data_IF_832593292388
#
_entry.id   IF_832593292388
#
_cell.length_a   1.000
_cell.length_b   1.000
_cell.length_c   1.000
_cell.angle_alpha   90.00
_cell.angle_beta   90.00
_cell.angle_gamma   90.00
#
_symmetry.space_group_name_H-M   'P 1'
#
loop_
_entity.id
_entity.type
_entity.pdbx_description
1 polymer ?
#
# COMPACT_ATOMS: atom_id res chain seq x y z
N UNK A 1 -19.04 -0.10 -16.57
CA UNK A 1 -18.88 -1.10 -16.34
C UNK A 1 -19.54 -1.54 -14.86
N UNK A 2 -20.33 -2.50 -14.37
CA UNK A 2 -21.19 -2.89 -13.03
C UNK A 2 -20.14 -3.51 -12.37
N UNK A 3 -20.45 -3.32 -10.80
CA UNK A 3 -19.81 -3.88 -9.89
C UNK A 3 -20.24 -4.23 -9.02
N UNK A 4 -19.89 -5.08 -7.90
CA UNK A 4 -21.26 -5.75 -7.32
C UNK A 4 -20.47 -5.87 -5.44
N UNK A 5 -21.62 -5.56 -4.73
CA UNK A 5 -20.88 -6.28 -3.31
C UNK A 5 -21.91 -6.55 -2.49
N UNK A 6 -21.26 -7.85 -2.15
CA UNK A 6 -21.32 -8.89 -1.24
C UNK A 6 -21.94 -8.19 -0.21
N UNK A 7 -22.88 -8.46 0.85
CA UNK A 7 -23.51 -8.02 2.19
C UNK A 7 -24.09 -9.02 3.22
N UNK A 8 -24.31 -8.60 4.22
CA UNK A 8 -25.57 -9.05 5.19
C UNK A 8 -27.14 -8.23 4.76
N UNK A 9 -27.69 -9.13 5.14
CA UNK A 9 -29.40 -8.20 4.70
C UNK A 9 -29.82 -6.81 5.58
N UNK A 10 -29.05 -7.35 6.94
CA UNK A 10 -29.34 -6.08 7.79
C UNK A 10 -28.43 -4.61 6.94
N UNK A 11 -27.29 -5.28 6.65
CA UNK A 11 -26.31 -3.98 6.24
C UNK A 11 -27.29 -3.39 4.86
N UNK A 12 -27.77 -4.37 3.73
CA UNK A 12 -28.72 -3.70 2.53
C UNK A 12 -29.75 -2.84 2.88
N UNK A 13 -30.13 -3.00 4.38
CA UNK A 13 -31.60 -2.35 4.66
C UNK A 13 -30.33 -0.82 5.21
N UNK A 14 -29.36 -1.22 5.68
CA UNK A 14 -28.88 0.63 6.37
C UNK A 14 -28.34 1.20 4.81
N UNK A 15 -27.86 0.58 4.01
CA UNK A 15 -27.51 1.10 2.97
C UNK A 15 -29.27 2.05 2.13
N UNK A 16 -29.89 1.02 1.70
CA UNK A 16 -30.91 1.66 1.25
C UNK A 16 -31.33 2.66 2.04
N UNK A 17 -31.93 2.68 3.62
CA UNK A 17 -32.09 3.39 4.25
C UNK A 17 -31.36 4.76 4.32
N UNK A 18 -30.16 4.81 4.18
CA UNK A 18 -28.84 5.82 4.32
C UNK A 18 -28.74 6.49 2.81
N UNK A 19 -29.07 5.86 1.91
CA UNK A 19 -28.58 5.92 0.43
C UNK A 19 -26.89 6.06 0.73
N UNK A 20 -26.07 5.69 1.83
CA UNK A 20 -24.75 5.38 1.70
C UNK A 20 -24.53 4.03 1.69
N UNK A 21 -22.53 3.76 1.37
CA UNK A 21 -22.03 2.78 0.89
C UNK A 21 -20.99 2.77 1.90
N UNK A 22 -20.41 1.90 3.00
CA UNK A 22 -19.28 2.68 4.10
C UNK A 22 -17.76 1.60 3.43
N UNK A 23 -16.99 2.63 3.52
CA UNK A 23 -15.72 2.34 2.77
C UNK A 23 -14.51 1.51 4.35
N UNK A 24 -14.39 0.35 4.03
CA UNK A 24 -13.55 0.06 5.65
C UNK A 24 -12.34 0.49 5.31
N UNK A 25 -11.78 0.56 7.03
CA UNK A 25 -10.16 0.36 6.98
C UNK A 25 -9.71 -0.75 6.95
N UNK A 26 -8.37 -0.39 5.89
CA UNK A 26 -7.72 -2.06 6.09
C UNK A 26 -7.58 -2.63 7.06
N UNK A 27 -7.26 -1.97 8.25
CA UNK A 27 -6.93 -2.56 9.74
C UNK A 27 -8.11 -3.46 10.21
N UNK A 28 -9.24 -3.20 9.54
CA UNK A 28 -9.92 -4.45 9.79
C UNK A 28 -10.51 -5.08 8.49
N UNK A 29 -10.04 -5.38 7.74
CA UNK A 29 -10.41 -6.96 6.93
C UNK A 29 -10.15 -7.78 7.71
N UNK A 30 -10.53 -9.08 6.95
CA UNK A 30 -10.65 -10.23 7.73
C UNK A 30 -9.38 -11.04 7.75
N UNK A 31 -8.71 -10.79 6.80
CA UNK A 31 -7.70 -11.54 6.72
C UNK A 31 -6.28 -10.79 6.80
N UNK A 32 -5.57 -11.39 7.75
CA UNK A 32 -4.55 -10.94 8.74
C UNK A 32 -3.30 -10.27 7.42
N UNK A 33 -3.21 -10.97 6.63
CA UNK A 33 -2.21 -11.04 5.69
C UNK A 33 -2.86 -9.88 4.81
N UNK A 34 -3.54 -9.30 4.50
CA UNK A 34 -4.08 -8.72 3.64
C UNK A 34 -3.97 -7.25 3.68
N UNK A 35 -3.73 -6.38 2.88
CA UNK A 35 -3.17 -4.93 3.73
C UNK A 35 -2.16 -4.64 4.24
N UNK A 36 -1.18 -5.51 4.41
CA UNK A 36 0.06 -5.49 5.43
C UNK A 36 1.22 -5.23 4.28
N UNK A 37 2.21 -4.40 4.47
CA UNK A 37 3.30 -4.14 3.98
C UNK A 37 4.07 -5.08 4.13
N UNK A 38 4.22 -5.40 2.73
CA UNK A 38 5.40 -7.08 2.42
C UNK A 38 6.66 -6.49 3.20
N UNK A 39 7.20 -7.31 3.95
CA UNK A 39 8.75 -6.69 4.69
C UNK A 39 9.92 -6.91 3.38
N UNK A 40 10.63 -6.60 3.31
CA UNK A 40 12.05 -7.00 2.69
C UNK A 40 12.57 -7.99 3.73
N UNK A 41 13.01 -8.66 2.25
CA UNK A 41 13.66 -10.04 4.05
C UNK A 41 15.00 -9.23 4.80
N UNK A 42 15.07 -9.90 5.66
CA UNK A 42 16.39 -9.09 6.73
C UNK A 42 17.60 -9.36 5.85
N UNK A 43 18.40 -10.36 5.20
CA UNK A 43 19.11 -10.29 4.41
C UNK A 43 18.90 -9.16 2.87
N UNK A 44 18.04 -8.53 2.62
CA UNK A 44 17.98 -8.19 1.48
C UNK A 44 17.58 -6.67 2.18
N UNK A 45 17.36 -6.07 3.03
CA UNK A 45 17.63 -4.61 3.91
C UNK A 45 19.10 -4.58 4.16
N UNK A 46 19.76 -5.58 4.81
CA UNK A 46 21.03 -5.87 5.45
C UNK A 46 22.15 -5.60 3.83
N UNK A 47 21.81 -6.36 3.31
CA UNK A 47 22.56 -6.40 1.63
C UNK A 47 21.98 -4.31 1.24
N UNK A 48 21.51 -4.11 1.06
CA UNK A 48 20.95 -2.66 0.09
C UNK A 48 21.72 -1.51 1.74
N UNK A 49 21.98 -1.65 2.92
CA UNK A 49 22.15 -0.90 3.62
C UNK A 49 23.89 -1.16 3.79
N UNK A 50 24.64 -1.76 3.37
CA UNK A 50 26.02 -1.90 2.76
C UNK A 50 25.91 -1.00 1.70
N UNK A 51 25.51 -1.86 0.33
CA UNK A 51 25.26 -1.26 -0.96
C UNK A 51 25.12 0.91 -0.57
N UNK A 52 24.03 0.88 -0.03
CA UNK A 52 24.28 1.94 0.11
C UNK A 52 25.30 2.98 1.00
N UNK A 53 26.11 2.77 2.31
CA UNK A 53 26.96 3.45 2.64
C UNK A 53 28.16 3.48 1.61
N UNK A 54 28.38 2.04 0.96
CA UNK A 54 29.38 2.12 -0.63
C UNK A 54 29.46 3.22 -1.30
N UNK A 55 28.12 3.22 -1.72
CA UNK A 55 27.63 4.16 -2.23
C UNK A 55 28.18 5.67 -2.43
N UNK A 56 27.87 6.15 -0.98
CA UNK A 56 27.67 7.21 -0.10
C UNK A 56 29.45 7.34 -0.11
N UNK A 57 30.08 6.48 0.19
CA UNK A 57 31.65 6.59 0.58
C UNK A 57 32.51 6.83 -1.15
N UNK A 58 31.87 6.44 -2.50
CA UNK A 58 32.31 6.31 -3.49
C UNK A 58 32.15 7.58 -3.65
N UNK A 59 30.93 7.87 -3.81
CA UNK A 59 30.60 10.02 -3.82
C UNK A 59 31.66 10.28 -2.83
N UNK A 60 31.46 10.48 -1.94
CA UNK A 60 32.14 11.26 -0.98
C UNK A 60 33.48 10.76 -1.35
N UNK A 61 34.48 10.16 -1.98
CA UNK A 61 35.43 10.39 -2.72
C UNK A 61 35.83 10.46 -3.84
N UNK A 62 34.94 10.86 -4.72
CA UNK A 62 34.79 11.61 -5.59
C UNK A 62 34.90 10.81 -6.67
N UNK A 63 34.52 9.95 -6.80
CA UNK A 63 33.92 8.12 -7.60
C UNK A 63 32.58 8.49 -8.37
N UNK A 64 32.37 8.17 -9.78
CA UNK A 64 31.58 7.96 -10.54
C UNK A 64 30.46 6.84 -10.05
N UNK A 65 29.32 7.37 -9.45
CA UNK A 65 28.93 6.06 -9.20
C UNK A 65 27.20 6.11 -10.51
N UNK A 66 26.53 5.21 -11.23
CA UNK A 66 25.41 5.01 -11.46
C UNK A 66 24.51 5.48 -10.69
N UNK A 67 24.02 6.41 -10.33
CA UNK A 67 23.25 6.74 -9.44
C UNK A 67 22.16 8.10 -9.83
N UNK A 68 21.14 8.77 -9.49
CA UNK A 68 21.06 10.20 -9.85
C UNK A 68 20.91 10.80 -8.42
N UNK A 69 21.86 11.75 -8.14
CA UNK A 69 22.83 12.49 -7.24
C UNK A 69 21.48 13.44 -7.03
N UNK A 70 21.15 14.03 -7.80
CA UNK A 70 19.81 14.76 -7.38
C UNK A 70 18.42 14.57 -6.41
N UNK A 71 18.39 13.44 -6.81
CA UNK A 71 17.19 12.64 -6.11
C UNK A 71 17.36 12.11 -4.73
N UNK A 72 19.04 11.89 -4.23
CA UNK A 72 19.31 11.89 -3.29
C UNK A 72 18.57 12.31 -2.05
N UNK A 73 18.18 11.64 -0.87
CA UNK A 73 17.25 12.12 0.19
C UNK A 73 18.28 13.01 1.23
N UNK A 74 18.15 14.34 1.60
CA UNK A 74 18.67 15.05 2.54
C UNK A 74 19.55 14.20 3.31
N UNK A 75 19.26 12.80 3.93
CA UNK A 75 19.72 12.70 5.21
C UNK A 75 21.40 11.35 4.06
N UNK A 76 21.15 11.31 2.74
CA UNK A 76 22.56 10.72 2.05
C UNK A 76 23.42 11.88 1.93
N UNK A 77 23.00 13.34 1.86
CA UNK A 77 23.66 14.32 1.16
C UNK A 77 24.61 14.52 2.45
N UNK A 78 23.83 14.68 3.93
CA UNK A 78 24.48 15.18 4.96
C UNK A 78 25.37 13.88 5.17
N UNK A 79 25.69 12.47 5.31
CA UNK A 79 26.38 12.03 5.41
C UNK A 79 27.44 11.74 4.40
N UNK A 80 27.20 12.05 3.28
CA UNK A 80 28.54 12.22 2.50
C UNK A 80 29.11 13.17 2.64
N UNK A 81 28.85 14.74 2.91
CA UNK A 81 29.25 15.49 3.44
C UNK A 81 30.76 14.96 4.91
N UNK A 82 29.61 14.51 5.64
CA UNK A 82 30.60 14.04 7.20
C UNK A 82 31.88 12.77 6.70
N UNK A 83 31.34 12.07 5.43
CA UNK A 83 32.36 11.12 4.73
C UNK A 83 33.58 11.95 4.18
N UNK A 84 33.39 12.86 3.43
CA UNK A 84 34.38 13.88 3.16
C UNK A 84 35.00 14.01 4.25
N UNK A 85 34.36 14.91 5.34
CA UNK A 85 35.42 15.47 6.84
C UNK A 85 36.14 14.83 6.95
N UNK A 86 35.44 12.91 7.12
CA UNK A 86 36.00 12.36 7.68
C UNK A 86 37.50 11.80 7.21
N UNK A 87 36.91 11.75 5.58
CA UNK A 87 38.22 11.23 4.94
C UNK A 87 40.05 12.29 5.31
N UNK A 88 39.12 13.78 5.24
CA UNK A 88 40.33 14.66 5.11
C UNK A 88 41.11 14.97 6.54
N UNK A 89 40.60 14.52 7.25
CA UNK A 89 40.70 14.27 8.98
C UNK A 89 41.61 13.05 8.60
N UNK A 90 42.03 12.21 7.97
CA UNK A 90 42.27 10.63 8.76
C UNK A 90 41.86 9.93 9.41
N UNK A 91 40.49 10.25 10.04
CA UNK A 91 39.40 9.50 10.71
C UNK A 91 38.42 8.90 10.18
N UNK A 92 38.25 8.38 8.78
CA UNK A 92 37.26 7.72 8.34
C UNK A 92 37.61 6.15 8.30
N UNK A 93 36.47 5.49 9.00
CA UNK A 93 37.25 3.49 9.23
C UNK A 93 35.08 3.40 8.59
N UNK A 94 35.07 2.89 7.56
CA UNK A 94 33.81 2.47 6.88
C UNK A 94 33.26 1.22 7.53
N UNK A 95 34.11 0.67 8.57
CA UNK A 95 33.44 -0.46 9.16
C UNK A 95 33.13 -0.01 10.47
N UNK A 96 33.47 0.76 11.18
CA UNK A 96 32.66 1.52 12.41
C UNK A 96 31.25 2.20 11.98
N UNK A 97 31.41 2.68 10.52
CA UNK A 97 30.63 3.49 10.42
C UNK A 97 29.32 2.63 10.35
N UNK A 98 29.67 1.44 9.53
CA UNK A 98 28.25 0.41 9.45
C UNK A 98 28.22 -0.06 10.33
N UNK A 99 28.53 -0.21 11.52
CA UNK A 99 28.81 -0.83 12.93
C UNK A 99 27.82 0.24 13.66
N UNK A 100 27.89 1.14 13.56
CA UNK A 100 27.37 2.60 14.54
C UNK A 100 25.99 2.60 13.86
N UNK A 101 25.74 2.76 12.35
CA UNK A 101 23.93 3.24 11.43
C UNK A 101 23.58 1.60 12.07
N UNK A 102 23.88 0.31 12.21
CA UNK A 102 23.44 -0.62 12.22
C UNK A 102 22.88 -0.96 13.83
N UNK A 103 23.67 -0.43 14.54
CA UNK A 103 23.42 -0.42 16.21
C UNK A 103 22.13 0.78 16.24
N UNK A 104 22.32 1.65 15.37
CA UNK A 104 21.40 2.76 15.93
C UNK A 104 19.69 2.15 15.27
N UNK A 105 19.60 1.44 14.50
CA UNK A 105 18.35 0.50 14.11
C UNK A 105 18.23 -0.56 14.63
N UNK A 106 17.76 -1.04 15.87
CA UNK A 106 17.45 -2.34 16.25
C UNK A 106 16.83 -3.28 15.68
N UNK A 107 15.57 -2.95 14.88
CA UNK A 107 14.97 -3.01 14.02
C UNK A 107 14.20 -2.88 12.83
N UNK A 108 14.31 -2.68 11.78
CA UNK A 108 14.61 -1.90 10.92
C UNK A 108 13.30 -2.00 10.16
N UNK A 109 13.11 -3.55 10.16
CA UNK A 109 11.97 -3.78 9.78
C UNK A 109 10.57 -3.91 10.04
N UNK A 110 10.86 -4.00 11.66
CA UNK A 110 9.80 -3.61 12.48
C UNK A 110 9.15 -2.21 12.64
N UNK A 111 10.25 -1.20 12.85
CA UNK A 111 10.34 0.04 12.59
C UNK A 111 9.64 0.75 10.89
N UNK A 112 9.92 0.27 10.43
CA UNK A 112 9.42 0.66 9.12
C UNK A 112 8.27 0.18 8.25
N UNK A 113 7.52 -1.62 8.97
CA UNK A 113 6.41 -1.45 9.29
C UNK A 113 5.36 -1.21 9.83
N UNK A 114 5.74 -0.74 11.11
CA UNK A 114 5.05 0.41 12.03
C UNK A 114 4.57 1.35 11.25
N UNK A 115 5.87 2.48 10.95
CA UNK A 115 5.60 3.55 10.15
C UNK A 115 4.71 3.60 8.73
N UNK A 116 4.71 2.83 7.78
CA UNK A 116 3.49 2.23 7.39
C UNK A 116 2.48 1.76 7.19
N UNK A 117 2.51 0.56 8.63
CA UNK A 117 1.02 1.15 8.60
C UNK A 117 -0.09 1.60 9.87
N UNK A 118 1.27 2.66 10.45
CA UNK A 118 0.59 4.18 10.98
C UNK A 118 0.10 4.81 10.29
N UNK A 119 1.57 5.25 9.06
CA UNK A 119 0.89 6.45 8.56
C UNK A 119 0.09 6.25 7.51
N UNK A 120 0.45 5.59 6.60
CA UNK A 120 -0.09 5.17 5.35
C UNK A 120 -1.02 4.19 5.69
N UNK A 121 -1.50 3.40 6.02
CA UNK A 121 -2.81 2.60 6.48
C UNK A 121 -3.82 3.27 7.15
N UNK A 122 -3.26 3.42 7.55
CA UNK A 122 -4.39 3.90 9.33
C UNK A 122 -5.38 4.90 8.35
N UNK A 123 -5.05 5.57 7.52
CA UNK A 123 -5.93 6.73 6.61
C UNK A 123 -6.78 6.66 5.32
N UNK A 124 -6.26 5.25 4.85
CA UNK A 124 -6.96 4.84 3.94
C UNK A 124 -8.52 4.22 3.87
N UNK A 125 -9.38 4.47 2.98
CA UNK A 125 -10.65 3.79 3.26
C UNK A 125 -10.88 3.24 2.04
N UNK A 126 -11.21 2.05 1.69
CA UNK A 126 -11.62 1.19 1.11
C UNK A 126 -12.52 0.50 0.62
N UNK A 127 -13.45 0.75 -0.64
CA UNK A 127 -14.48 0.26 -0.83
C UNK A 127 -13.92 -0.97 -2.05
N UNK A 128 -14.00 -2.18 -1.70
CA UNK A 128 -14.36 -3.73 -2.38
C UNK A 128 -15.08 -3.68 -2.85
N UNK A 129 -14.99 -4.65 -4.17
CA UNK A 129 -15.89 -4.76 -5.19
C UNK A 129 -15.91 -5.94 -5.85
N UNK A 130 -16.34 -6.40 -6.96
CA UNK A 130 -15.89 -7.27 -7.72
C UNK A 130 -16.92 -7.12 -9.14
N UNK A 131 -16.48 -8.12 -10.06
CA UNK A 131 -17.25 -8.17 -11.39
C UNK A 131 -18.22 -9.15 -11.53
N UNK A 132 -18.55 -9.77 -10.50
CA UNK A 132 -19.12 -11.33 -10.43
C UNK A 132 -20.11 -11.16 -9.14
N UNK A 133 -21.53 -11.18 -9.69
CA UNK A 133 -22.59 -11.51 -8.59
C UNK A 133 -22.97 -13.05 -8.21
N UNK A 134 -22.41 -13.78 -9.21
CA UNK A 134 -23.02 -15.41 -9.07
C UNK A 134 -22.07 -16.08 -8.69
N UNK A 135 -20.71 -15.59 -7.89
CA UNK A 135 -19.62 -16.58 -7.87
C UNK A 135 -20.12 -17.37 -5.79
N UNK A 136 -20.40 -18.39 -5.52
CA UNK A 136 -20.67 -19.31 -4.42
C UNK A 136 -20.29 -18.76 -3.47
N UNK A 137 -18.26 -18.69 -3.59
CA UNK A 137 -17.73 -18.59 -2.69
C UNK A 137 -17.77 -17.44 -2.09
N UNK A 138 -18.03 -16.19 -2.97
CA UNK A 138 -18.35 -14.54 -2.12
C UNK A 138 -19.90 -15.05 -1.70
N UNK A 139 -20.85 -15.66 -2.25
CA UNK A 139 -21.93 -15.68 -1.46
C UNK A 139 -21.69 -16.31 -0.15
N UNK A 140 -21.36 -17.57 0.11
CA UNK A 140 -20.60 -18.23 1.46
C UNK A 140 -20.00 -17.16 2.64
N UNK A 141 -19.05 -16.18 1.80
CA UNK A 141 -18.02 -15.60 2.76
C UNK A 141 -18.86 -14.22 3.51
N UNK A 142 -19.11 -13.73 2.00
CA UNK A 142 -19.53 -12.05 2.17
C UNK A 142 -21.08 -11.90 2.22
N UNK A 143 -21.54 -12.76 1.65
CA UNK A 143 -23.27 -12.92 1.28
C UNK A 143 -23.88 -13.69 3.00
N UNK A 144 -23.12 -13.68 3.95
CA UNK A 144 -24.10 -13.90 4.67
C UNK A 144 -24.34 -15.52 5.10
N UNK A 145 -23.70 -16.47 4.31
CA UNK A 145 -23.74 -17.75 4.17
C UNK A 145 -25.37 -17.88 3.34
N UNK A 146 -25.15 -17.00 1.96
CA UNK A 146 -26.07 -17.59 1.19
C UNK A 146 -27.55 -16.64 1.29
N UNK A 147 -27.52 -15.87 2.87
CA UNK A 147 -29.10 -15.15 3.51
C UNK A 147 -28.66 -14.10 3.23
N UNK A 148 -27.69 -13.09 2.47
CA UNK A 148 -27.16 -12.01 2.22
C UNK A 148 -27.59 -11.00 0.88
N UNK A 149 -27.26 -10.16 0.67
CA UNK A 149 -27.66 -9.60 -0.46
C UNK A 149 -26.46 -9.40 -1.42
N UNK A 150 -26.74 -9.10 -3.00
CA UNK A 150 -25.50 -8.11 -3.39
C UNK A 150 -26.19 -7.14 -3.86
N UNK A 151 -25.42 -6.33 -3.84
CA UNK A 151 -25.48 -4.85 -4.45
C UNK A 151 -25.20 -4.69 -5.85
N UNK A 152 -25.29 -4.31 -6.60
CA UNK A 152 -24.87 -3.53 -7.93
C UNK A 152 -24.43 -2.17 -8.14
N UNK A 153 -23.55 -1.86 -8.09
CA UNK A 153 -22.89 -0.42 -8.28
C UNK A 153 -22.61 -0.08 -9.51
N UNK A 154 -23.62 0.78 -10.26
CA UNK A 154 -23.14 1.19 -11.91
C UNK A 154 -22.75 2.67 -11.53
N UNK A 155 -21.95 3.08 -12.29
CA UNK A 155 -21.66 4.39 -12.62
C UNK A 155 -20.97 4.80 -11.14
N UNK A 156 -20.20 4.26 -10.32
CA UNK A 156 -19.92 4.65 -9.19
C UNK A 156 -19.39 6.17 -8.65
N UNK A 157 -19.02 6.79 -9.68
CA UNK A 157 -18.96 8.55 -10.03
C UNK A 157 -19.08 8.61 -11.48
N UNK A 158 -19.53 10.20 -11.42
CA UNK A 158 -19.97 10.59 -12.70
C UNK A 158 -18.35 11.21 -13.03
N UNK A 159 -17.58 12.04 -11.99
CA UNK A 159 -16.30 12.61 -12.05
C UNK A 159 -15.43 11.76 -10.93
N UNK A 160 -14.41 11.49 -11.66
CA UNK A 160 -13.09 10.96 -10.54
C UNK A 160 -12.82 11.79 -9.47
N UNK A 161 -13.43 11.66 -8.31
CA UNK A 161 -12.88 12.67 -7.47
C UNK A 161 -11.20 12.49 -7.38
N UNK A 162 -10.87 13.67 -7.18
CA UNK A 162 -8.92 14.00 -6.76
C UNK A 162 -8.99 13.29 -5.74
N UNK A 163 -7.58 12.30 -5.86
CA UNK A 163 -7.19 11.43 -4.78
C UNK A 163 -7.68 9.99 -4.45
N UNK A 164 -8.84 10.10 -5.45
CA UNK A 164 -8.93 8.37 -5.76
C UNK A 164 -8.05 7.71 -6.26
N UNK A 165 -7.87 6.57 -5.64
CA UNK A 165 -6.84 5.44 -6.43
C UNK A 165 -8.09 4.35 -7.04
N UNK A 166 -8.22 3.84 -7.74
CA UNK A 166 -8.72 2.44 -8.32
C UNK A 166 -8.06 1.30 -8.87
N UNK A 167 -8.34 0.03 -8.70
CA UNK A 167 -7.66 -1.10 -9.29
C UNK A 167 -8.32 -2.28 -9.41
N UNK A 168 -7.68 -3.66 -10.25
CA UNK A 168 -7.98 -4.60 -10.23
C UNK A 168 -7.16 -4.67 -8.57
N UNK A 169 -7.42 -6.27 -8.17
CA UNK A 169 -6.26 -7.07 -7.32
C UNK A 169 -5.44 -7.64 -8.13
N UNK A 170 -4.12 -7.63 -7.93
CA UNK A 170 -3.45 -8.42 -8.40
C UNK A 170 -2.97 -9.63 -7.57
N UNK A 171 -3.05 -10.92 -7.93
CA UNK A 171 -3.32 -12.31 -7.04
C UNK A 171 -1.61 -12.51 -7.20
N UNK A 172 -0.91 -13.47 -6.17
CA UNK A 172 0.13 -13.91 -6.48
C UNK A 172 0.46 -14.79 -5.04
N UNK A 173 0.87 -16.48 -5.47
CA UNK A 173 1.51 -16.81 -4.79
C UNK A 173 2.38 -16.66 -3.26
N UNK A 174 3.16 -15.56 -3.85
CA UNK A 174 3.79 -15.06 -2.60
C UNK A 174 3.77 -13.42 -2.80
N UNK A 175 3.54 -12.67 -2.36
CA UNK A 175 3.93 -11.33 -1.55
C UNK A 175 5.51 -10.74 -1.75
N UNK A 176 5.43 -9.90 -2.73
CA UNK A 176 6.95 -9.52 -2.56
C UNK A 176 6.77 -7.93 -3.11
N UNK A 177 8.08 -7.21 -2.07
CA UNK A 177 7.63 -5.86 -2.38
C UNK A 177 8.74 -5.73 -3.86
N UNK A 178 7.37 -4.82 -4.45
CA UNK A 178 7.68 -4.18 -6.04
C UNK A 178 9.03 -3.07 -6.16
N UNK A 179 9.16 -2.46 -4.73
CA UNK A 179 10.64 -1.45 -4.45
C UNK A 179 11.27 -2.42 -4.22
N UNK A 180 12.54 -1.24 -4.73
CA UNK A 180 13.92 -2.12 -4.04
C UNK A 180 14.13 -1.58 -2.95
N UNK A 181 14.77 -2.30 -1.66
CA UNK A 181 15.27 -1.73 -0.07
C UNK A 181 16.28 -0.61 -0.99
N UNK A 182 17.44 -0.80 -1.94
CA UNK A 182 18.62 -0.12 -1.96
C UNK A 182 17.97 1.16 -2.14
N UNK A 183 16.46 1.46 -2.99
CA UNK A 183 16.21 3.20 -3.39
C UNK A 183 15.26 3.30 -2.44
N UNK A 184 14.74 2.96 -1.52
CA UNK A 184 14.48 3.14 -0.33
C UNK A 184 15.76 3.80 0.71
N UNK A 185 16.49 3.74 0.27
CA UNK A 185 17.93 3.72 1.32
C UNK A 185 18.17 5.30 0.66
N UNK A 186 18.41 5.35 -0.64
CA UNK A 186 19.00 6.38 -1.54
C UNK A 186 18.00 7.38 -1.40
N UNK A 187 16.86 7.28 -2.08
CA UNK A 187 16.02 8.33 -2.18
C UNK A 187 14.74 8.33 -1.24
N UNK A 188 14.36 7.69 -0.84
CA UNK A 188 13.66 7.32 0.71
C UNK A 188 12.44 7.47 -0.16
N UNK A 189 11.05 8.00 0.31
CA UNK A 189 9.77 7.63 -0.15
C UNK A 189 9.17 9.08 -1.24
N UNK A 190 9.81 8.40 -2.32
CA UNK A 190 9.37 9.38 -3.63
C UNK A 190 7.99 9.35 -4.02
N UNK A 191 7.29 9.95 -4.71
CA UNK A 191 5.88 9.79 -5.34
C UNK A 191 6.13 8.58 -6.14
N UNK A 192 6.80 7.65 -6.55
CA UNK A 192 7.13 6.82 -7.50
C UNK A 192 6.92 5.55 -6.57
N UNK A 193 8.40 5.84 -5.55
CA UNK A 193 8.03 4.83 -4.26
C UNK A 193 6.74 4.83 -3.27
N UNK A 194 6.20 5.87 -3.45
CA UNK A 194 4.89 5.70 -2.54
C UNK A 194 4.04 5.13 -3.30
N UNK A 195 3.79 5.12 -4.57
CA UNK A 195 2.64 4.60 -5.80
C UNK A 195 3.15 3.13 -5.92
N UNK A 196 4.42 2.81 -6.08
CA UNK A 196 4.86 0.95 -5.87
C UNK A 196 4.29 0.69 -4.42
N UNK A 197 4.85 1.30 -3.40
CA UNK A 197 4.11 0.46 -2.13
C UNK A 197 2.18 0.45 -1.66
N UNK A 198 2.03 1.21 -2.09
CA UNK A 198 0.76 1.72 -2.30
C UNK A 198 0.00 0.32 -3.61
N UNK A 199 0.53 0.03 -4.21
CA UNK A 199 0.14 -0.99 -5.18
C UNK A 199 -0.03 -2.34 -4.46
N UNK A 200 1.69 -2.51 -3.94
CA UNK A 200 2.11 -3.45 -2.93
C UNK A 200 1.21 -3.95 -1.85
N UNK A 201 0.75 -2.83 -0.98
CA UNK A 201 -0.37 -3.37 -0.10
C UNK A 201 -1.91 -3.27 -0.23
N UNK A 202 -1.83 -2.39 -0.93
CA UNK A 202 -3.68 -2.17 -1.23
C UNK A 202 -3.93 -2.94 -2.03
N UNK A 203 -3.25 -2.97 -3.38
CA UNK A 203 -3.73 -3.83 -4.22
C UNK A 203 -3.46 -4.75 -4.85
N UNK A 204 -2.76 -5.81 -3.79
CA UNK A 204 -2.25 -7.37 -4.05
C UNK A 204 -3.03 -8.03 -2.86
N UNK A 205 -2.79 -9.40 -3.06
CA UNK A 205 -3.39 -10.26 -2.43
C UNK A 205 -3.01 -11.66 -2.55
N UNK A 206 -3.02 -12.91 -1.96
CA UNK A 206 -2.85 -13.79 -2.31
C UNK A 206 -3.30 -15.05 -3.29
N UNK A 207 -3.25 -15.30 -3.89
CA UNK A 207 -3.73 -16.33 -4.93
C UNK A 207 -4.88 -17.21 -4.51
N UNK A 208 -4.79 -17.44 -3.57
CA UNK A 208 -5.81 -18.01 -2.57
C UNK A 208 -7.17 -17.40 -2.80
N UNK A 209 -7.40 -16.19 -2.90
CA UNK A 209 -8.42 -15.22 -2.65
C UNK A 209 -8.79 -14.80 -4.31
N UNK A 210 -7.96 -15.62 -5.53
CA UNK A 210 -8.18 -15.10 -6.64
C UNK A 210 -9.68 -15.40 -7.44
N UNK A 211 -10.52 -15.82 -6.33
CA UNK A 211 -12.22 -16.02 -6.96
C UNK A 211 -12.74 -14.87 -6.57
N UNK A 212 -12.37 -14.12 -5.60
CA UNK A 212 -12.67 -12.90 -5.30
C UNK A 212 -13.08 -11.85 -6.52
N UNK A 213 -11.91 -12.08 -7.63
CA UNK A 213 -11.92 -11.14 -8.86
C UNK A 213 -12.02 -9.74 -8.37
N UNK A 214 -11.55 -9.42 -7.35
CA UNK A 214 -11.45 -7.76 -6.75
C UNK A 214 -10.98 -6.78 -7.14
N UNK A 215 -11.97 -5.68 -7.52
CA UNK A 215 -11.60 -4.64 -7.74
C UNK A 215 -11.82 -3.53 -6.68
N UNK A 216 -10.97 -2.22 -6.32
CA UNK A 216 -10.84 -1.63 -5.03
C UNK A 216 -10.77 -0.29 -5.62
N UNK A 217 -11.78 0.40 -4.86
CA UNK A 217 -11.30 2.18 -4.81
C UNK A 217 -11.29 2.19 -3.77
N UNK A 218 -9.78 3.10 -3.59
CA UNK A 218 -9.06 3.80 -2.11
C UNK A 218 -8.91 5.16 -2.67
N UNK A 219 -9.46 5.65 -0.99
CA UNK A 219 -9.45 7.09 -0.57
C UNK A 219 -8.78 7.33 0.47
N UNK A 220 -8.25 8.45 0.96
CA UNK A 220 -7.24 8.71 1.68
C UNK A 220 -8.34 9.97 2.73
N UNK A 221 -8.22 9.94 4.06
CA UNK A 221 -9.10 10.73 4.85
C UNK A 221 -8.47 12.31 5.11
N UNK A 222 -7.28 12.00 4.34
CA UNK A 222 -6.33 13.54 4.90
C UNK A 222 -6.55 14.48 3.42
N UNK A 223 -7.29 13.79 2.24
CA UNK A 223 -8.02 14.65 1.41
C UNK A 223 -9.70 15.24 1.88
N UNK A 224 -9.75 14.72 3.40
CA UNK A 224 -11.32 15.44 3.69
C UNK A 224 -12.11 14.70 3.32
N UNK A 225 -13.10 14.89 3.98
CA UNK A 225 -14.52 14.44 3.01
C UNK A 225 -14.83 14.34 1.36
N UNK A 226 -14.59 13.75 0.88
CA UNK A 226 -15.56 13.04 -0.79
C UNK A 226 -16.87 13.53 -0.13
N UNK A 227 -17.49 13.95 -0.58
CA UNK A 227 -19.28 13.78 -1.18
C UNK A 227 -18.60 13.16 -2.53
N UNK A 228 -19.24 11.65 -2.64
CA UNK A 228 -19.66 11.17 -4.11
C UNK A 228 -20.75 11.75 -4.12
N UNK A 229 -21.05 12.51 -5.15
CA UNK A 229 -22.44 12.42 -6.00
C UNK A 229 -22.85 11.45 -6.45
N UNK A 230 -23.37 10.63 -5.66
CA UNK A 230 -24.08 9.17 -6.53
C UNK A 230 -25.20 9.76 -6.30
N UNK A 231 -26.09 9.54 -7.75
CA UNK A 231 -27.67 9.11 -7.69
C UNK A 231 -27.78 7.58 -7.81
N UNK A 232 -27.91 7.32 -6.51
CA UNK A 232 -28.51 5.90 -6.12
C UNK A 232 -29.92 5.85 -6.71
N UNK A 233 -29.59 5.18 -8.03
CA UNK A 233 -30.73 4.50 -8.46
C UNK A 233 -31.35 3.01 -7.80
N UNK A 234 -31.68 3.16 -6.96
CA UNK A 234 -32.10 1.71 -6.59
C UNK A 234 -33.13 0.99 -7.69
N UNK A 235 -32.74 0.20 -8.67
CA UNK A 235 -33.66 -0.54 -9.56
C UNK A 235 -34.21 -1.68 -8.71
N UNK A 236 -35.33 -1.36 -8.35
CA UNK A 236 -36.32 -2.72 -7.50
C UNK A 236 -36.43 -3.32 -8.20
N UNK A 237 -35.85 -3.72 -9.43
CA UNK A 237 -36.01 -5.35 -10.22
C UNK A 237 -35.12 -6.19 -10.37
N UNK A 238 -34.24 -6.08 -9.08
CA UNK A 238 -33.00 -6.84 -8.66
C UNK A 238 -33.11 -6.99 -7.40
N UNK A 239 -34.27 -6.70 -6.78
CA UNK A 239 -34.56 -7.23 -5.41
C UNK A 239 -35.65 -8.63 -5.49
N UNK A 240 -36.41 -9.18 -6.54
CA UNK A 240 -37.20 -10.23 -6.68
C UNK A 240 -35.96 -10.87 -7.22
N UNK A 241 -35.83 -12.12 -6.60
CA UNK A 241 -35.12 -13.37 -6.40
C UNK A 241 -34.71 -14.55 -5.26
#
# INVERSE_FOLDING_TARGET
>A
MNYFKYITFDTTKLIIKNKTIRWSSPLKFNDIEECQFVPYSKESFERANREYLEILEKIAKGENVDIDYEKLKPISHMLIAMIRLSIERNTFNSSNMVADILNLVSNPEADYREYINKGLIRVFRILCVTAKFDNKLMWAHYGDQHYGCVIELSNLYINKPHGLREGRVDYHENLYPRTNSLDVFLYGETPEIRDLMIQDVIFSKRSIWNYEEEYRLMYSENFGNIKFEHNFQTNEKSLTA
#
